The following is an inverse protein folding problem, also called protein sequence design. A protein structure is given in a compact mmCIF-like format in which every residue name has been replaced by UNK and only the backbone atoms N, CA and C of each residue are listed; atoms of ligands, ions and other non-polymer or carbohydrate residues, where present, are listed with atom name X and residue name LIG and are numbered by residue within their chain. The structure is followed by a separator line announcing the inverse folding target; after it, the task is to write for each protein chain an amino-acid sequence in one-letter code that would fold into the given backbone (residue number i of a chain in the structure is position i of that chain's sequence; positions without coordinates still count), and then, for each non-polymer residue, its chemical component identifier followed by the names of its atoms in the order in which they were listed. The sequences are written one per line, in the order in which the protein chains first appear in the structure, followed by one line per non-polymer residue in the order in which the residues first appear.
data_IF_787532286817
#
_entry.id   IF_787532286817
#
_cell.length_a   1.000
_cell.length_b   1.000
_cell.length_c   1.000
_cell.angle_alpha   90.00
_cell.angle_beta   90.00
_cell.angle_gamma   90.00
#
_symmetry.space_group_name_H-M   'P 1'
#
loop_
_entity.id
_entity.type
_entity.pdbx_description
1 polymer ?
#
# COMPACT_ATOMS: atom_id res chain seq x y z
N UNK A 1 27.03 -53.35 12.12
CA UNK A 1 27.67 -52.26 10.34
C UNK A 1 26.88 -51.07 10.70
N UNK A 2 27.32 -49.78 11.04
CA UNK A 2 27.66 -48.17 11.14
C UNK A 2 26.78 -47.96 10.26
N UNK A 3 25.21 -47.53 10.84
CA UNK A 3 24.40 -46.65 10.20
C UNK A 3 25.15 -44.97 10.83
N UNK A 4 25.63 -44.68 9.74
CA UNK A 4 26.50 -43.06 9.28
C UNK A 4 26.17 -42.82 8.07
N UNK A 5 24.91 -41.67 8.02
CA UNK A 5 24.81 -40.57 7.07
C UNK A 5 23.21 -40.42 7.31
N UNK A 6 24.13 -39.18 8.55
CA UNK A 6 22.98 -38.17 8.97
C UNK A 6 24.03 -36.74 7.99
N UNK A 7 23.41 -36.01 7.25
CA UNK A 7 23.82 -34.85 7.65
C UNK A 7 24.79 -34.82 5.81
N UNK A 8 23.72 -34.68 4.73
CA UNK A 8 23.65 -33.64 3.68
C UNK A 8 22.27 -33.18 3.02
N UNK A 9 21.79 -32.48 3.82
CA UNK A 9 20.14 -31.90 3.13
C UNK A 9 20.25 -30.37 3.65
N UNK A 10 21.19 -29.36 3.49
CA UNK A 10 21.47 -28.16 3.77
C UNK A 10 21.79 -27.11 2.92
N UNK A 11 21.61 -27.15 1.64
CA UNK A 11 22.31 -25.76 0.82
C UNK A 11 20.93 -25.33 -0.06
N UNK A 12 20.53 -26.18 -0.94
CA UNK A 12 19.47 -26.23 -1.85
C UNK A 12 18.52 -25.49 -1.37
N UNK A 13 17.44 -25.90 -0.20
CA UNK A 13 16.29 -26.07 0.00
C UNK A 13 16.55 -24.65 0.82
N UNK A 14 17.64 -24.28 1.35
CA UNK A 14 17.51 -22.36 2.33
C UNK A 14 17.58 -21.32 1.66
N UNK A 15 18.61 -21.62 0.66
CA UNK A 15 18.68 -21.22 -0.82
C UNK A 15 17.32 -20.41 -1.56
N UNK A 16 16.54 -21.55 -1.83
CA UNK A 16 15.29 -21.60 -2.23
C UNK A 16 13.93 -20.61 -1.05
N UNK A 17 14.31 -20.66 -0.47
CA UNK A 17 13.03 -19.87 1.04
C UNK A 17 14.02 -18.36 0.82
N UNK A 18 15.22 -18.22 0.83
CA UNK A 18 15.13 -17.09 0.69
C UNK A 18 15.06 -15.90 -0.50
N UNK A 19 15.04 -16.20 -1.90
CA UNK A 19 14.33 -16.01 -2.66
C UNK A 19 12.94 -15.85 -2.56
N UNK A 20 12.16 -16.99 -2.18
CA UNK A 20 10.72 -16.73 -2.00
C UNK A 20 10.49 -15.12 -1.17
N UNK A 21 10.85 -15.23 0.32
CA UNK A 21 10.92 -14.39 1.00
C UNK A 21 10.80 -13.42 0.77
N UNK A 22 12.42 -13.00 -0.16
CA UNK A 22 12.52 -11.62 -0.85
C UNK A 22 11.33 -11.06 -1.44
N UNK A 23 11.29 -11.81 -2.61
CA UNK A 23 9.76 -11.89 -3.62
C UNK A 23 8.58 -11.54 -2.60
N UNK A 24 8.02 -12.32 -1.39
CA UNK A 24 6.81 -12.05 -1.08
C UNK A 24 7.23 -10.38 -0.13
N UNK A 25 8.18 -10.22 -0.06
CA UNK A 25 8.55 -8.60 1.11
C UNK A 25 8.74 -7.89 -0.02
N UNK A 26 8.87 -7.62 -1.40
CA UNK A 26 8.35 -6.88 -2.61
C UNK A 26 7.06 -6.41 -2.76
N UNK A 27 6.40 -7.66 -2.78
CA UNK A 27 4.91 -7.27 -2.88
C UNK A 27 4.41 -7.03 -1.79
N UNK A 28 4.90 -6.23 -1.05
CA UNK A 28 4.30 -5.64 0.24
C UNK A 28 4.24 -4.30 0.11
N UNK A 29 2.71 -4.23 -0.80
CA UNK A 29 2.34 -2.56 -1.06
C UNK A 29 1.96 -2.11 0.44
N UNK A 30 2.66 -0.88 1.24
CA UNK A 30 2.20 -0.71 2.62
C UNK A 30 1.30 0.66 1.67
N UNK A 31 0.53 1.04 2.86
CA UNK A 31 -0.41 2.23 2.40
C UNK A 31 0.39 3.85 2.14
N UNK A 32 1.83 3.77 2.83
CA UNK A 32 2.75 4.85 3.08
C UNK A 32 3.44 4.67 1.25
N UNK A 33 3.32 4.16 0.29
CA UNK A 33 4.02 3.50 -0.58
C UNK A 33 2.90 4.89 -1.38
N UNK A 34 1.93 4.81 -0.87
CA UNK A 34 0.79 5.95 -1.99
C UNK A 34 1.28 7.50 -1.63
N UNK A 35 1.95 7.84 -1.32
CA UNK A 35 2.43 9.19 -0.86
C UNK A 35 3.42 9.53 -2.04
N UNK A 36 3.89 8.66 -2.46
CA UNK A 36 4.72 8.86 -3.76
C UNK A 36 4.08 8.84 -5.33
N UNK A 37 2.72 8.35 -5.27
CA UNK A 37 2.15 8.48 -6.32
C UNK A 37 2.11 9.92 -7.33
N UNK A 38 2.35 9.71 -7.92
CA UNK A 38 1.83 11.06 -9.34
C UNK A 38 0.66 11.14 -8.99
N UNK A 39 -0.06 12.80 -9.38
CA UNK A 39 -1.50 12.68 -9.27
C UNK A 39 -2.13 12.40 -10.29
N UNK A 40 -1.85 12.21 -11.29
CA UNK A 40 -2.83 11.22 -12.21
C UNK A 40 -2.82 9.72 -11.62
N UNK A 41 -1.84 8.83 -11.32
CA UNK A 41 -1.78 7.80 -10.38
C UNK A 41 -3.13 7.81 -9.28
N UNK A 42 -2.56 8.81 -8.59
CA UNK A 42 -3.32 8.76 -7.65
C UNK A 42 -4.59 9.32 -7.59
N UNK A 43 -5.37 10.03 -8.74
CA UNK A 43 -6.47 10.42 -8.86
C UNK A 43 -7.47 9.35 -9.49
N UNK A 44 -6.71 8.42 -10.56
CA UNK A 44 -7.15 6.76 -10.70
C UNK A 44 -7.24 6.45 -9.74
N UNK A 45 -6.79 5.68 -8.39
CA UNK A 45 -7.14 4.77 -7.93
C UNK A 45 -7.98 6.14 -6.39
N UNK A 46 -7.83 7.34 -6.49
CA UNK A 46 -9.18 7.87 -5.52
C UNK A 46 -10.67 7.79 -6.38
N UNK A 47 -10.49 7.73 -7.72
CA UNK A 47 -11.96 6.98 -8.31
C UNK A 47 -12.43 5.80 -7.90
N UNK A 48 -11.75 4.98 -7.74
CA UNK A 48 -12.58 3.94 -7.20
C UNK A 48 -12.54 3.38 -5.80
N UNK A 49 -11.85 4.32 -5.05
CA UNK A 49 -11.89 4.20 -3.63
C UNK A 49 -13.95 5.41 -2.78
N UNK A 50 -14.56 4.39 -2.43
CA UNK A 50 -15.14 4.89 -1.67
C UNK A 50 -15.11 6.16 -0.64
N UNK A 51 -15.55 7.07 -0.49
CA UNK A 51 -15.90 8.04 0.04
C UNK A 51 -15.30 7.92 1.70
N UNK A 52 -16.75 7.30 2.15
CA UNK A 52 -16.15 6.82 3.41
C UNK A 52 -14.84 5.85 3.94
N UNK A 53 -14.61 5.26 3.02
CA UNK A 53 -12.80 4.48 3.26
C UNK A 53 -12.18 5.43 3.32
N UNK A 54 -11.95 6.45 2.17
CA UNK A 54 -11.20 7.34 2.23
C UNK A 54 -10.96 8.12 3.18
N UNK A 55 -11.97 9.03 3.74
CA UNK A 55 -11.62 9.63 4.74
C UNK A 55 -11.73 8.85 6.33
N UNK A 56 -11.84 7.69 6.83
CA UNK A 56 -11.31 7.06 7.22
C UNK A 56 -9.87 6.26 7.42
N UNK A 57 -9.23 5.72 5.96
CA UNK A 57 -7.89 5.63 6.02
C UNK A 57 -7.12 6.96 6.16
N UNK A 58 -7.60 8.24 5.35
CA UNK A 58 -7.17 9.99 6.08
C UNK A 58 -7.19 10.11 7.32
N UNK A 59 -7.38 9.87 8.17
CA UNK A 59 -8.33 10.36 9.42
C UNK A 59 -6.90 10.06 10.38
N UNK A 60 -6.24 8.35 10.10
CA UNK A 60 -5.20 7.62 10.83
C UNK A 60 -4.15 8.19 10.49
N UNK A 61 -3.86 9.15 9.73
CA UNK A 61 -2.58 10.04 8.82
C UNK A 61 -2.56 11.47 9.74
N UNK A 62 -1.15 11.62 9.62
CA UNK A 62 -1.10 12.93 9.80
C UNK A 62 -1.32 14.12 9.43
N UNK A 63 -1.61 15.12 9.29
CA UNK A 63 -1.69 16.48 8.20
C UNK A 63 -1.21 16.15 7.11
N UNK A 64 0.26 16.33 7.38
CA UNK A 64 1.33 17.10 6.36
C UNK A 64 1.43 15.68 5.49
N UNK A 65 1.01 14.19 6.03
CA UNK A 65 0.98 12.98 4.53
C UNK A 65 -0.32 13.24 4.07
N UNK A 66 -1.37 13.94 4.23
CA UNK A 66 -2.55 13.39 3.48
C UNK A 66 -2.23 14.59 1.93
N UNK A 67 -0.94 15.06 2.08
CA UNK A 67 -1.31 16.22 0.78
C UNK A 67 -1.09 15.46 -0.55
N UNK A 68 -0.45 14.28 -1.04
CA UNK A 68 -0.36 13.79 -1.81
C UNK A 68 -1.72 13.37 -2.43
N UNK A 69 -2.64 13.03 -1.42
CA UNK A 69 -4.17 12.47 -1.78
C UNK A 69 -4.92 14.23 -2.37
N UNK A 70 -4.91 15.05 -1.47
CA UNK A 70 -5.62 16.13 -2.06
C UNK A 70 -5.20 16.95 -3.17
N UNK A 71 -3.43 16.77 -3.00
CA UNK A 71 -3.12 17.29 -4.66
C UNK A 71 -3.91 16.67 -5.98
N UNK A 72 -4.25 15.45 -5.98
CA UNK A 72 -5.15 14.49 -6.88
C UNK A 72 -6.62 15.25 -7.10
N UNK A 73 -6.91 15.57 -6.44
CA UNK A 73 -8.32 15.82 -6.08
C UNK A 73 -8.79 17.55 -6.80
N UNK A 74 -9.93 18.00 -7.38
CA UNK A 74 -10.29 19.28 -7.10
C UNK A 74 -10.19 20.23 -5.98
N UNK A 75 -10.36 21.21 -5.83
CA UNK A 75 -10.32 21.98 -4.70
C UNK A 75 -11.53 21.47 -3.75
N UNK A 76 -12.61 21.88 -4.83
CA UNK A 76 -13.99 21.18 -3.71
C UNK A 76 -13.75 19.98 -3.07
N UNK A 77 -13.47 18.95 -3.62
CA UNK A 77 -13.61 17.72 -3.47
C UNK A 77 -12.69 17.67 -2.28
N UNK A 78 -11.72 18.15 -2.31
CA UNK A 78 -10.19 18.39 -1.37
C UNK A 78 -11.12 19.13 0.00
N UNK A 79 -11.97 20.02 0.03
CA UNK A 79 -12.19 20.86 0.80
C UNK A 79 -12.90 19.87 1.39
N UNK A 80 -14.35 19.66 0.39
CA UNK A 80 -14.95 18.65 1.11
C UNK A 80 -14.58 17.34 2.06
N UNK A 81 -13.66 16.29 1.60
CA UNK A 81 -12.56 15.53 2.56
C UNK A 81 -12.01 15.58 3.62
N UNK A 82 -11.47 17.03 3.40
CA UNK A 82 -11.19 17.54 5.21
C UNK A 82 -12.02 18.00 6.03
N UNK A 83 -13.51 18.31 5.75
CA UNK A 83 -14.25 18.96 6.26
C UNK A 83 -14.49 17.83 6.87
N UNK A 84 -15.07 16.82 6.43
CA UNK A 84 -15.51 14.99 6.72
C UNK A 84 -14.25 14.94 8.05
N UNK A 85 -13.38 14.74 7.03
CA UNK A 85 -11.88 14.31 8.17
C UNK A 85 -12.39 15.15 9.64
N UNK A 86 -12.54 16.20 9.93
CA UNK A 86 -12.41 16.95 11.15
C UNK A 86 -14.35 16.84 11.32
N UNK A 87 -15.24 16.74 10.87
CA UNK A 87 -16.07 15.84 11.18
C UNK A 87 -16.28 14.60 11.84
N UNK A 88 -15.39 14.19 11.56
CA UNK A 88 -15.03 12.44 12.23
C UNK A 88 -13.81 12.18 13.34
N UNK A 89 -14.91 12.18 14.18
CA UNK A 89 -13.99 12.80 15.85
C UNK A 89 -13.38 11.45 15.87
N UNK A 90 -13.91 10.44 16.69
CA UNK A 90 -13.30 9.46 17.19
C UNK A 90 -13.32 8.26 16.33
N UNK A 91 -12.29 8.18 15.28
CA UNK A 91 -12.11 6.60 14.61
C UNK A 91 -11.16 5.69 15.18
N UNK A 92 -12.11 4.25 15.30
CA UNK A 92 -10.90 3.46 16.09
C UNK A 92 -9.98 3.05 15.27
N UNK A 93 -8.56 2.55 15.54
CA UNK A 93 -7.65 2.31 14.99
C UNK A 93 -7.85 0.48 14.49
N UNK A 94 -8.43 0.05 14.74
CA UNK A 94 -8.80 -1.34 13.57
C UNK A 94 -9.58 -0.46 12.35
N UNK A 95 -10.85 0.30 12.27
CA UNK A 95 -11.41 0.62 11.43
C UNK A 95 -10.69 1.48 10.45
N UNK A 96 -9.76 2.12 10.73
CA UNK A 96 -8.59 2.61 9.84
C UNK A 96 -7.83 2.05 9.30
N UNK A 97 -7.10 0.78 9.89
CA UNK A 97 -6.36 -0.06 9.00
C UNK A 97 -7.00 -0.71 7.91
N UNK A 98 -8.69 -1.18 8.84
CA UNK A 98 -9.30 -1.99 7.59
C UNK A 98 -9.46 -0.79 6.33
N UNK A 99 -9.46 0.43 6.50
CA UNK A 99 -9.81 1.03 5.38
C UNK A 99 -8.73 1.43 4.91
N UNK A 100 -7.85 1.82 5.01
CA UNK A 100 -6.17 1.48 4.66
C UNK A 100 -5.85 0.37 3.57
N UNK A 101 -5.84 -0.70 4.35
CA UNK A 101 -6.26 -2.16 3.46
C UNK A 101 -6.91 -2.13 2.22
N UNK A 102 -8.21 -1.62 2.27
CA UNK A 102 -9.15 -1.55 1.28
C UNK A 102 -8.70 -0.73 -0.17
N UNK A 103 -8.07 0.48 0.84
CA UNK A 103 -7.15 1.34 -0.30
C UNK A 103 -6.08 0.95 -1.34
N UNK A 104 -5.21 -0.47 -0.16
CA UNK A 104 -3.78 -0.75 -1.02
C UNK A 104 -4.68 -2.08 -1.69
N UNK A 105 -5.75 -2.89 -1.26
CA UNK A 105 -6.18 -4.16 -2.30
C UNK A 105 -6.49 -3.53 -3.45
N UNK A 106 -7.32 -1.91 -3.77
CA UNK A 106 -7.69 -1.51 -4.65
C UNK A 106 -6.32 -1.02 -5.76
N UNK A 107 -5.43 -0.27 -4.98
CA UNK A 107 -3.95 -0.41 -5.59
C UNK A 107 -3.19 -0.96 -5.97
N UNK A 108 -3.42 -2.47 -5.48
CA UNK A 108 -3.10 -3.69 -5.82
C UNK A 108 -3.22 -4.35 -7.24
N UNK A 109 -4.32 -3.81 -7.46
CA UNK A 109 -5.72 -4.08 -8.51
C UNK A 109 -5.17 -3.25 -9.78
N UNK A 110 -5.27 -2.19 -9.30
CA UNK A 110 -5.53 -0.87 -10.67
C UNK A 110 -3.40 -1.32 -10.59
N UNK A 111 -2.60 -1.73 -9.94
CA UNK A 111 -1.17 -1.75 -10.65
C UNK A 111 -1.01 -3.15 -11.43
N UNK A 112 -1.64 -3.88 -11.25
CA UNK A 112 -1.68 -5.61 -11.58
C UNK A 112 -2.50 -5.29 -13.38
N UNK A 113 -2.94 -4.45 -13.37
CA UNK A 113 -3.84 -3.51 -14.35
C UNK A 113 -3.14 -2.92 -15.49
N UNK A 114 -2.08 -2.34 -14.55
CA UNK A 114 -1.22 -1.36 -15.52
C UNK A 114 -1.60 0.36 -15.40
N UNK A 115 -2.56 0.22 -15.08
CA UNK A 115 -3.71 1.39 -14.86
C UNK A 115 -2.79 2.53 -14.20
N UNK A 116 -1.95 2.38 -12.60
CA UNK A 116 -1.11 2.96 -12.17
C UNK A 116 0.52 2.54 -11.55
N UNK A 117 1.32 3.14 -11.67
CA UNK A 117 3.00 2.67 -11.14
C UNK A 117 3.18 3.55 -10.09
N UNK A 118 3.30 2.63 -9.16
CA UNK A 118 3.64 2.53 -7.97
C UNK A 118 5.00 2.71 -8.11
N UNK A 119 6.03 3.88 -8.09
CA UNK A 119 7.30 4.46 -7.83
C UNK A 119 7.97 3.25 -7.30
N UNK A 120 8.59 2.21 -8.43
CA UNK A 120 9.78 1.30 -8.23
C UNK A 120 11.02 2.22 -7.49
N UNK A 121 10.88 2.66 -5.96
CA UNK A 121 11.84 2.19 -5.24
C UNK A 121 13.43 1.53 -6.04
N UNK A 122 13.89 2.11 -7.20
CA UNK A 122 14.95 1.53 -7.55
C UNK A 122 15.09 0.69 -8.85
N UNK A 123 14.88 0.83 -10.18
CA UNK A 123 15.31 0.03 -10.90
C UNK A 123 16.49 -0.28 -10.81
N UNK A 124 16.84 -1.51 -10.94
CA UNK A 124 17.62 -2.75 -11.06
C UNK A 124 17.38 -3.87 -10.96
N UNK A 125 16.73 -4.48 -11.80
CA UNK A 125 16.63 -5.79 -12.86
C UNK A 125 17.74 -5.84 -13.88
N UNK A 126 18.84 -5.99 -13.82
CA UNK A 126 20.08 -6.43 -14.35
C UNK A 126 20.20 -8.06 -14.28
#
# INVERSE_FOLDING_TARGET
TKLKKSGIRNGAEVVAAIEVSKAIEAEMLTFEMLFVLDTQSMGRLLRDVDNVQLVTALKGLEEADRGPFFAAMSSRAADGVRDEIEMLSKVKRKDVLAAQKAVIEIARRLRDEGEIALGAGDGEFV
#
